data_IF_796762039312
#
_entry.id   IF_796762039312
#
_cell.length_a   1.000
_cell.length_b   1.000
_cell.length_c   1.000
_cell.angle_alpha   90.00
_cell.angle_beta   90.00
_cell.angle_gamma   90.00
#
_symmetry.space_group_name_H-M   'P 1'
#
loop_
_entity.id
_entity.type
_entity.pdbx_description
1 polymer ?
#
# COMPACT_ATOMS: atom_id res chain seq x y z
N UNK A 1 -20.75 1.29 4.55
CA UNK A 1 -19.58 2.06 5.20
C UNK A 1 -18.16 2.16 4.23
N UNK A 2 -17.59 3.25 3.75
CA UNK A 2 -16.45 3.00 3.08
C UNK A 2 -15.22 2.57 3.47
N UNK A 3 -14.66 1.90 3.48
CA UNK A 3 -12.73 2.03 3.92
C UNK A 3 -11.93 2.58 2.31
N UNK A 4 -11.00 2.59 3.20
CA UNK A 4 -10.21 3.45 2.41
C UNK A 4 -8.82 3.01 2.59
N UNK A 5 -8.12 2.51 1.21
CA UNK A 5 -6.83 1.82 1.45
C UNK A 5 -5.95 2.23 0.80
N UNK A 6 -4.73 2.74 1.66
CA UNK A 6 -3.67 3.29 0.65
C UNK A 6 -2.94 2.23 0.16
N UNK A 7 -2.46 2.34 -0.95
CA UNK A 7 -1.33 1.72 -1.41
C UNK A 7 0.14 2.08 -2.08
N UNK A 8 0.59 1.84 -0.60
CA UNK A 8 2.35 1.95 0.02
C UNK A 8 2.97 1.01 -1.46
N UNK A 9 4.02 1.27 -1.46
CA UNK A 9 5.17 0.10 -2.05
C UNK A 9 5.94 0.62 -3.19
N UNK A 10 7.39 0.68 -3.12
CA UNK A 10 8.44 1.24 -3.82
C UNK A 10 8.24 1.74 -5.62
N UNK A 11 7.43 2.75 -5.39
CA UNK A 11 7.15 3.56 -7.04
C UNK A 11 8.92 4.27 -7.67
N UNK A 12 9.58 4.72 -6.89
CA UNK A 12 10.26 5.64 -7.23
C UNK A 12 11.64 4.54 -7.73
N UNK A 13 11.74 3.32 -6.94
CA UNK A 13 12.86 2.57 -7.67
C UNK A 13 12.61 1.88 -9.07
N UNK A 14 11.37 1.75 -9.22
CA UNK A 14 11.95 1.17 -10.89
C UNK A 14 11.50 2.26 -11.79
N UNK A 15 11.79 3.66 -11.89
CA UNK A 15 11.90 4.55 -12.59
C UNK A 15 10.75 4.80 -13.76
N UNK A 16 10.83 5.51 -14.57
CA UNK A 16 9.62 6.19 -15.39
C UNK A 16 9.55 4.79 -16.26
N UNK A 17 7.67 4.80 -16.28
CA UNK A 17 7.03 3.82 -16.59
C UNK A 17 7.14 2.50 -16.72
N UNK A 18 8.07 2.13 -15.20
CA UNK A 18 7.79 1.14 -14.85
C UNK A 18 6.28 0.54 -14.79
N UNK A 19 5.76 -0.62 -14.94
CA UNK A 19 4.57 -1.27 -15.24
C UNK A 19 4.48 -2.05 -14.40
N UNK A 20 5.66 -2.70 -13.27
CA UNK A 20 5.26 -3.61 -11.90
C UNK A 20 4.36 -3.13 -11.14
N UNK A 21 4.99 -1.43 -10.63
CA UNK A 21 4.63 -0.66 -9.15
C UNK A 21 2.40 -0.42 -9.78
N UNK A 22 2.40 -0.44 -10.79
CA UNK A 22 1.03 -0.14 -11.69
C UNK A 22 0.17 -1.03 -11.57
N UNK A 23 1.05 -2.33 -11.69
CA UNK A 23 0.01 -3.58 -12.00
C UNK A 23 -0.59 -4.19 -10.57
N UNK A 24 0.23 -4.49 -9.42
CA UNK A 24 -0.08 -4.73 -8.55
C UNK A 24 -1.11 -3.83 -7.93
N UNK A 25 -1.02 -2.65 -8.07
CA UNK A 25 -2.08 -2.16 -7.32
C UNK A 25 -2.98 -2.15 -8.08
N UNK A 26 -3.12 -2.06 -9.53
CA UNK A 26 -4.57 -2.30 -10.07
C UNK A 26 -5.14 -4.09 -9.94
N UNK A 27 -4.56 -4.76 -9.86
CA UNK A 27 -4.42 -5.83 -9.20
C UNK A 27 -5.34 -6.30 -8.15
N UNK A 28 -4.56 -4.89 -7.12
CA UNK A 28 -5.14 -5.07 -5.45
C UNK A 28 -7.14 -4.33 -5.61
N UNK A 29 -6.39 -2.96 -6.68
CA UNK A 29 -7.62 -2.11 -6.39
C UNK A 29 -9.29 -3.23 -7.12
N UNK A 30 -9.40 -4.04 -8.05
CA UNK A 30 -10.09 -4.94 -8.59
C UNK A 30 -10.23 -6.04 -8.60
N UNK A 31 -9.70 -6.56 -7.19
CA UNK A 31 -9.58 -7.37 -6.62
C UNK A 31 -11.21 -7.27 -5.23
N UNK A 32 -10.52 -5.70 -4.56
CA UNK A 32 -10.76 -4.79 -3.56
C UNK A 32 -12.84 -4.37 -4.25
N UNK A 33 -12.66 -4.36 -5.64
CA UNK A 33 -14.35 -3.63 -5.77
C UNK A 33 -15.06 -4.69 -6.32
N UNK A 34 -14.44 -6.43 -6.60
CA UNK A 34 -15.30 -7.43 -6.27
C UNK A 34 -16.22 -7.80 -4.66
N UNK A 35 -15.77 -6.86 -4.08
CA UNK A 35 -16.13 -7.21 -2.68
C UNK A 35 -16.78 -5.85 -2.26
N UNK A 36 -17.00 -5.13 -3.01
CA UNK A 36 -17.77 -3.85 -2.55
C UNK A 36 -18.98 -4.23 -3.08
N UNK A 37 -19.95 -3.12 -2.90
CA UNK A 37 -21.72 -2.89 -3.24
C UNK A 37 -22.26 -3.84 -2.77
N UNK A 38 -23.41 -3.97 -3.28
CA UNK A 38 -25.03 -4.35 -2.39
C UNK A 38 -24.70 -5.51 -1.88
N UNK A 39 -23.77 -6.14 -2.31
CA UNK A 39 -23.80 -8.15 -1.67
C UNK A 39 -22.74 -7.99 -0.31
N UNK A 40 -22.46 -6.71 0.22
CA UNK A 40 -21.83 -6.65 1.14
C UNK A 40 -22.12 -4.72 1.73
N UNK A 41 -22.49 -5.17 3.17
CA UNK A 41 -22.31 -3.81 3.67
C UNK A 41 -21.27 -2.33 3.99
N UNK A 42 -20.44 -2.59 3.25
CA UNK A 42 -18.95 -1.98 2.66
C UNK A 42 -18.48 -1.77 1.51
N UNK A 43 -18.28 -0.81 1.34
CA UNK A 43 -17.12 -0.12 0.05
C UNK A 43 -15.62 0.02 0.48
N UNK A 44 -14.98 -0.60 -0.65
CA UNK A 44 -13.41 -0.62 -0.78
C UNK A 44 -13.18 0.64 -1.59
N UNK A 45 -12.00 1.45 -1.07
CA UNK A 45 -11.42 2.62 -2.16
C UNK A 45 -9.80 2.55 -2.24
N UNK A 46 -9.35 2.27 -2.87
CA UNK A 46 -8.15 1.95 -3.22
C UNK A 46 -7.91 3.40 -3.52
N UNK A 47 -6.58 4.22 -2.60
CA UNK A 47 -5.77 5.21 -3.41
C UNK A 47 -4.74 5.06 -3.49
N UNK A 48 -4.40 4.39 -4.97
CA UNK A 48 -3.30 4.45 -5.87
C UNK A 48 -2.52 5.73 -6.09
N UNK A 49 -1.44 6.07 -5.66
CA UNK A 49 -0.38 7.34 -5.68
C UNK A 49 -0.30 6.99 -7.31
N UNK A 50 0.09 5.91 -8.16
CA UNK A 50 0.34 5.94 -9.36
C UNK A 50 -0.62 6.90 -10.26
N UNK A 51 -1.56 7.10 -9.96
CA UNK A 51 -2.28 7.64 -10.28
C UNK A 51 -2.62 9.60 -10.24
N UNK A 52 -1.82 9.89 -9.68
CA UNK A 52 -1.92 11.44 -9.25
C UNK A 52 -0.78 12.00 -10.04
N UNK A 53 0.69 11.38 -9.75
CA UNK A 53 1.93 12.49 -10.02
C UNK A 53 2.80 11.22 -10.75
N UNK A 54 2.69 10.92 -11.75
CA UNK A 54 3.83 10.40 -12.95
C UNK A 54 4.89 10.56 -12.47
N UNK A 55 5.77 9.17 -12.09
CA UNK A 55 7.36 9.44 -12.12
C UNK A 55 7.41 10.39 -13.34
N UNK A 56 8.42 11.19 -13.43
CA UNK A 56 9.20 11.65 -14.38
C UNK A 56 8.88 12.96 -15.56
N UNK A 57 7.64 13.22 -14.57
CA UNK A 57 6.53 14.26 -15.52
C UNK A 57 6.68 15.51 -14.62
N UNK A 58 6.27 16.51 -15.27
CA UNK A 58 6.52 18.15 -14.61
C UNK A 58 5.05 18.67 -14.47
N UNK A 59 3.97 17.53 -13.80
CA UNK A 59 2.98 18.51 -13.59
C UNK A 59 3.28 19.06 -12.15
N UNK A 60 3.75 18.58 -10.73
CA UNK A 60 4.25 19.51 -9.74
C UNK A 60 5.11 20.09 -10.03
N UNK A 61 5.20 21.43 -9.12
CA UNK A 61 6.37 22.35 -9.05
C UNK A 61 7.27 22.38 -8.24
N UNK A 62 7.15 21.70 -7.09
CA UNK A 62 8.26 21.01 -6.36
C UNK A 62 7.83 19.74 -5.66
N UNK A 63 9.44 19.27 -5.64
CA UNK A 63 9.39 17.27 -5.00
C UNK A 63 8.40 17.46 -3.35
N UNK A 64 7.92 18.46 -3.18
CA UNK A 64 7.38 18.81 -1.36
C UNK A 64 6.17 18.73 -1.75
N UNK A 65 5.58 19.06 -2.52
CA UNK A 65 4.61 19.18 -3.43
C UNK A 65 3.72 17.67 -3.62
N UNK A 66 4.53 16.90 -4.02
CA UNK A 66 3.99 15.58 -4.72
C UNK A 66 4.25 14.30 -2.99
N UNK A 67 5.31 14.71 -2.35
CA UNK A 67 5.33 14.38 -0.74
C UNK A 67 4.32 14.82 -0.37
N UNK A 68 4.10 15.84 -0.10
CA UNK A 68 2.75 16.19 0.90
C UNK A 68 1.54 15.67 0.23
N UNK A 69 1.19 15.93 -0.96
CA UNK A 69 0.27 14.97 -1.71
C UNK A 69 -0.04 13.41 -0.81
N UNK A 70 1.16 13.25 -0.66
CA UNK A 70 1.20 11.46 -0.61
C UNK A 70 0.86 11.07 0.48
N UNK A 71 2.10 11.64 1.55
CA UNK A 71 1.40 11.93 3.07
C UNK A 71 -0.05 12.31 3.35
N UNK A 72 -0.34 13.23 2.48
CA UNK A 72 -2.15 13.82 3.02
C UNK A 72 -2.97 12.58 2.57
N UNK A 73 -2.98 11.72 1.47
CA UNK A 73 -3.89 10.87 1.22
C UNK A 73 -3.36 9.70 2.29
N UNK A 74 -2.11 9.04 2.66
CA UNK A 74 -2.11 8.26 3.99
C UNK A 74 -2.59 8.56 5.16
N UNK A 75 -2.99 10.18 5.51
CA UNK A 75 -3.14 10.53 6.61
C UNK A 75 -4.87 10.25 6.50
N UNK A 76 -5.68 10.21 4.83
CA UNK A 76 -7.10 10.30 5.19
C UNK A 76 -6.87 8.45 4.54
N UNK A 77 -6.39 7.64 4.40
CA UNK A 77 -6.79 5.73 4.67
C UNK A 77 -6.90 5.94 6.19
N UNK A 78 -8.13 4.85 5.73
CA UNK A 78 -8.35 4.20 7.12
C UNK A 78 -7.47 2.98 7.19
N UNK A 79 -7.02 2.33 6.23
CA UNK A 79 -5.52 0.88 6.23
C UNK A 79 -4.56 1.34 5.62
N UNK A 80 -3.40 1.19 5.35
CA UNK A 80 -2.24 0.81 4.77
C UNK A 80 -2.05 -1.06 3.87
N UNK A 81 -2.18 -1.21 2.49
CA UNK A 81 -1.33 -1.98 2.43
C UNK A 81 -0.39 -2.34 1.67
N UNK A 82 0.81 -2.34 2.00
CA UNK A 82 2.32 -1.94 1.82
C UNK A 82 2.68 -3.08 1.01
N UNK A 83 3.35 -3.10 0.03
CA UNK A 83 4.35 -4.06 -1.08
C UNK A 83 5.48 -3.73 -0.42
N UNK A 84 6.38 -4.89 0.68
CA UNK A 84 7.03 -4.87 1.06
C UNK A 84 8.76 -4.72 0.09
N UNK A 85 8.49 -5.26 -0.83
CA UNK A 85 9.25 -5.80 -2.31
C UNK A 85 10.46 -4.08 -2.13
N UNK A 86 11.40 -4.51 -2.12
CA UNK A 86 12.47 -3.26 -2.14
C UNK A 86 12.16 -2.04 -1.37
N UNK A 87 11.58 -2.00 -0.23
CA UNK A 87 11.25 -1.08 0.90
C UNK A 87 12.40 -0.27 1.48
N UNK A 88 13.44 -1.12 1.15
CA UNK A 88 14.81 -0.74 1.69
C UNK A 88 15.33 0.28 1.07
N UNK A 89 15.17 0.36 -0.40
CA UNK A 89 15.47 1.84 -1.73
C UNK A 89 14.61 2.22 -1.77
N UNK A 90 13.35 2.68 -0.90
CA UNK A 90 12.02 3.24 -0.94
C UNK A 90 12.01 4.69 0.05
N UNK A 91 12.66 5.65 0.22
CA UNK A 91 12.71 6.08 1.38
C UNK A 91 11.15 6.59 1.31
N UNK A 92 10.76 6.97 0.43
CA UNK A 92 8.89 7.34 0.07
C UNK A 92 8.28 6.52 0.74
N UNK A 93 8.17 5.40 0.74
CA UNK A 93 7.41 4.04 1.20
C UNK A 93 7.73 4.44 2.56
N UNK A 94 8.76 4.38 3.14
CA UNK A 94 9.55 3.96 4.30
C UNK A 94 8.78 5.46 4.95
N UNK A 95 8.79 6.72 4.69
CA UNK A 95 8.08 7.73 4.87
C UNK A 95 6.57 7.53 5.54
N UNK A 96 5.68 7.12 3.98
CA UNK A 96 4.40 6.55 3.87
C UNK A 96 4.19 5.73 5.04
N UNK A 97 4.94 4.53 5.89
CA UNK A 97 4.66 3.30 6.86
C UNK A 97 4.76 4.14 7.74
N UNK A 98 5.97 5.59 7.91
CA UNK A 98 5.97 5.74 9.28
C UNK A 98 5.28 6.85 9.83
N UNK A 99 4.74 7.79 8.97
CA UNK A 99 3.22 8.48 9.09
C UNK A 99 2.25 8.22 9.54
N UNK A 100 1.76 6.77 8.76
CA UNK A 100 0.78 5.85 9.07
C UNK A 100 1.14 5.58 10.51
N UNK A 101 1.76 5.14 10.74
CA UNK A 101 2.21 4.46 12.58
C UNK A 101 2.11 6.06 13.25
N UNK A 102 2.49 6.32 12.98
CA UNK A 102 2.59 7.87 13.78
C UNK A 102 1.16 8.26 14.41
N UNK A 103 0.46 8.39 13.23
CA UNK A 103 -1.15 8.44 13.02
C UNK A 103 -2.03 7.17 13.41
N UNK A 104 -1.59 6.56 13.75
CA UNK A 104 -2.75 5.35 14.17
C UNK A 104 -3.34 4.63 13.35
N UNK A 105 -2.79 4.81 11.93
CA UNK A 105 -3.24 4.33 11.03
C UNK A 105 -3.06 2.55 10.59
N UNK A 106 -3.61 1.34 10.83
CA UNK A 106 -3.19 0.31 10.63
C UNK A 106 -2.20 -0.37 8.98
N UNK A 107 -1.06 -0.63 9.03
CA UNK A 107 0.45 -0.93 8.36
C UNK A 107 0.14 -2.48 8.26
N UNK A 108 -0.25 -3.00 7.14
CA UNK A 108 -0.86 -4.14 6.53
C UNK A 108 0.18 -4.61 5.45
N UNK A 109 0.84 -5.12 6.06
CA UNK A 109 2.47 -5.31 4.96
C UNK A 109 2.32 -6.54 4.33
N UNK A 110 3.03 -6.95 2.52
CA UNK A 110 2.79 -8.18 1.82
C UNK A 110 3.98 -8.58 1.09
N UNK A 111 4.95 -9.51 1.58
CA UNK A 111 6.51 -10.04 1.11
C UNK A 111 5.77 -11.07 -0.06
N UNK A 112 5.70 -11.10 -1.12
CA UNK A 112 5.35 -12.59 -2.09
C UNK A 112 7.01 -13.01 -2.51
N UNK A 113 6.91 -14.31 -2.26
CA UNK A 113 8.25 -14.76 -2.36
C UNK A 113 8.03 -15.83 -3.51
N UNK A 114 7.28 -15.80 -4.58
CA UNK A 114 7.34 -16.57 -6.19
C UNK A 114 8.30 -16.00 -6.00
N UNK A 115 8.74 -18.02 -6.66
CA UNK A 115 10.18 -18.00 -7.07
C UNK A 115 11.50 -17.72 -6.37
N UNK A 116 11.43 -17.45 -4.82
CA UNK A 116 12.70 -16.49 -3.65
C UNK A 116 12.06 -18.27 -2.61
N UNK A 117 13.22 -18.74 -1.98
CA UNK A 117 13.15 -19.39 -0.59
C UNK A 117 13.97 -18.42 0.61
N UNK A 118 14.27 -17.31 -0.05
CA UNK A 118 14.66 -16.24 1.28
C UNK A 118 13.14 -15.28 1.75
N UNK A 119 13.50 -15.02 2.94
CA UNK A 119 12.44 -14.55 3.72
C UNK A 119 12.51 -13.36 3.57
N UNK A 120 11.66 -12.24 3.91
CA UNK A 120 12.09 -10.70 4.15
C UNK A 120 12.85 -10.45 5.21
N UNK A 121 14.10 -9.63 5.07
CA UNK A 121 14.91 -8.85 6.20
C UNK A 121 14.49 -7.74 6.10
N UNK A 122 13.84 -6.74 7.08
CA UNK A 122 13.45 -5.83 7.45
C UNK A 122 14.23 -5.40 8.34
N UNK A 123 14.46 -3.95 8.20
CA UNK A 123 15.34 -3.26 9.24
C UNK A 123 14.48 -2.90 10.81
N UNK A 124 14.51 -3.51 11.91
CA UNK A 124 13.54 -3.67 13.15
C UNK A 124 12.73 -2.67 12.73
N UNK A 125 13.30 -1.14 13.04
CA UNK A 125 12.28 0.13 12.55
C UNK A 125 10.73 -0.03 11.70
N UNK A 126 11.54 -0.50 10.53
CA UNK A 126 10.18 -0.81 9.66
C UNK A 126 9.36 -1.85 9.97
N UNK A 127 9.96 -2.60 10.34
CA UNK A 127 9.30 -4.09 11.07
C UNK A 127 7.89 -3.57 12.52
N UNK A 128 8.64 -2.41 13.16
CA UNK A 128 7.59 -2.61 14.72
C UNK A 128 6.53 -1.23 13.87
N UNK A 129 6.79 -0.58 12.71
CA UNK A 129 5.81 0.04 12.54
C UNK A 129 4.67 -0.55 11.41
N UNK A 130 4.84 -1.73 11.05
CA UNK A 130 3.93 -2.93 10.77
C UNK A 130 2.97 -3.67 11.25
N UNK A 131 1.70 -3.66 11.58
CA UNK A 131 0.93 -4.04 12.28
C UNK A 131 0.69 -5.88 12.13
N UNK A 132 0.88 -5.97 10.70
CA UNK A 132 0.87 -7.50 10.08
C UNK A 132 1.41 -7.57 8.74
N UNK A 133 2.24 -8.66 8.67
CA UNK A 133 3.13 -9.12 7.67
C UNK A 133 2.63 -10.57 7.05
N UNK A 134 2.24 -10.39 5.94
CA UNK A 134 2.09 -11.67 5.16
C UNK A 134 3.06 -12.10 4.37
N UNK A 135 3.68 -13.06 4.34
CA UNK A 135 4.79 -13.66 3.69
C UNK A 135 4.35 -14.80 2.86
N UNK A 136 5.11 -15.47 2.04
CA UNK A 136 4.86 -16.24 0.75
C UNK A 136 3.97 -16.66 -0.06
N UNK A 137 3.72 -17.86 -0.59
CA UNK A 137 2.97 -17.46 -2.14
C UNK A 137 1.74 -16.94 -1.61
N UNK A 138 1.24 -16.38 -2.96
CA UNK A 138 -0.32 -15.57 -2.27
C UNK A 138 -0.02 -14.50 -1.22
N UNK A 139 0.86 -13.91 -0.98
CA UNK A 139 1.16 -13.36 0.23
C UNK A 139 -0.12 -11.89 0.34
N UNK A 140 0.24 -11.03 -0.93
CA UNK A 140 -0.62 -9.60 -0.82
C UNK A 140 -2.50 -10.08 -1.45
N UNK A 141 -2.58 -11.53 -1.77
CA UNK A 141 -4.44 -11.77 -1.30
C UNK A 141 -4.42 -11.94 0.10
N UNK A 142 -3.72 -12.47 0.99
CA UNK A 142 -3.84 -13.18 2.36
C UNK A 142 -3.93 -11.60 3.01
N UNK A 143 -3.35 -10.39 2.68
CA UNK A 143 -3.31 -9.49 3.07
C UNK A 143 -4.31 -8.41 2.93
N UNK A 144 -4.89 -8.67 1.81
CA UNK A 144 -6.09 -8.36 1.02
C UNK A 144 -7.35 -8.80 1.74
N UNK A 145 -7.47 -10.20 2.53
CA UNK A 145 -8.31 -10.81 2.17
C UNK A 145 -8.48 -10.13 4.19
N UNK A 146 -7.16 -10.23 4.69
CA UNK A 146 -7.44 -9.42 6.43
C UNK A 146 -7.77 -8.13 6.54
N UNK A 147 -7.34 -7.75 5.34
CA UNK A 147 -7.86 -6.07 5.35
C UNK A 147 -9.78 -6.22 5.12
N UNK A 148 -9.87 -7.09 4.46
CA UNK A 148 -11.00 -7.11 3.89
C UNK A 148 -12.37 -7.57 5.16
N UNK A 149 -12.28 -8.97 5.43
CA UNK A 149 -12.04 -9.26 6.71
C UNK A 149 -12.09 -8.73 8.19
N UNK A 150 -11.65 -7.64 8.29
CA UNK A 150 -11.16 -7.00 10.01
C UNK A 150 -11.30 -5.97 9.84
N UNK A 151 -11.58 -5.11 8.55
CA UNK A 151 -11.31 -3.84 8.47
C UNK A 151 -13.03 -3.45 7.66
N UNK A 152 -13.43 -4.50 6.80
CA UNK A 152 -14.54 -4.26 6.36
C UNK A 152 -15.92 -4.77 7.01
N UNK A 153 -15.41 -5.54 8.32
CA UNK A 153 -16.64 -5.47 8.83
C UNK A 153 -17.50 -4.45 10.34
N UNK A 154 -18.28 -4.09 10.09
CA UNK A 154 -18.93 -3.13 11.25
C UNK A 154 -19.19 -4.36 12.37
N UNK A 155 -18.30 -3.89 13.91
CA UNK A 155 -19.29 -4.31 14.66
C UNK A 155 -19.58 -3.65 15.49
#
# INVERSE_FOLDING_TARGET
>A
MKVRIYLAGAIGCYGVGAEYPKLWRKMASEWFEIYSGYAYDYDFYCIDPTRYYEYGRDYHKSEKEVMMFDLRKVESADVILVNLKDIEKSPGTIDEVFDAWKNNIPVIGFFDTENSTEGIELHTWIRNQIDRIETGENAMKKAMIYIKDYYGESR
#
